data_IF_440526989526
#
_entry.id   IF_440526989526
#
_cell.length_a   1.000
_cell.length_b   1.000
_cell.length_c   1.000
_cell.angle_alpha   90.00
_cell.angle_beta   90.00
_cell.angle_gamma   90.00
#
_symmetry.space_group_name_H-M   'P 1'
#
loop_
_entity.id
_entity.type
_entity.pdbx_description
1 polymer ?
#
# COMPACT_ATOMS: atom_id res chain seq x y z
N UNK A 1 24.16 -3.51 -4.79
CA UNK A 1 23.91 -1.74 -4.93
C UNK A 1 22.61 -1.54 -6.11
N UNK A 2 21.67 -1.35 -6.04
CA UNK A 2 21.22 -0.89 -7.20
C UNK A 2 21.43 1.11 -7.01
N UNK A 3 21.98 2.03 -7.80
CA UNK A 3 21.86 3.15 -7.09
C UNK A 3 21.46 4.14 -6.60
N UNK A 4 21.16 5.28 -6.14
CA UNK A 4 20.42 6.51 -5.46
C UNK A 4 19.16 6.35 -6.76
N UNK A 5 18.25 6.03 -5.91
CA UNK A 5 17.02 6.05 -6.52
C UNK A 5 16.67 7.61 -7.00
N UNK A 6 16.08 8.40 -7.52
CA UNK A 6 15.80 9.63 -8.23
C UNK A 6 14.57 9.97 -7.09
N UNK A 7 14.59 11.34 -7.03
CA UNK A 7 13.47 11.88 -6.23
C UNK A 7 12.13 10.92 -6.76
N UNK A 8 11.02 10.87 -5.08
CA UNK A 8 9.94 10.37 -5.96
C UNK A 8 9.06 11.19 -6.63
N UNK A 9 8.23 10.37 -8.13
CA UNK A 9 7.28 11.72 -8.76
C UNK A 9 6.12 11.44 -7.80
N UNK A 10 6.10 9.79 -6.83
CA UNK A 10 5.13 10.03 -5.74
C UNK A 10 5.27 9.59 -5.45
N UNK A 11 4.94 10.18 -3.83
CA UNK A 11 4.64 9.55 -2.19
C UNK A 11 4.00 9.03 -2.12
N UNK A 12 3.35 7.99 -1.51
CA UNK A 12 2.12 7.30 -1.24
C UNK A 12 2.22 7.03 0.40
N UNK A 13 1.42 7.39 1.29
CA UNK A 13 0.99 7.13 2.50
C UNK A 13 0.02 6.09 3.16
N UNK A 14 0.47 5.11 3.40
CA UNK A 14 -0.34 3.58 3.46
C UNK A 14 -1.10 2.93 4.51
N UNK A 15 -2.45 2.67 5.02
CA UNK A 15 -2.05 1.76 6.14
C UNK A 15 -3.06 0.31 5.66
N UNK A 16 -3.46 -0.31 6.66
CA UNK A 16 -4.39 -1.13 6.57
C UNK A 16 -5.05 -1.88 8.18
N UNK A 17 -6.30 -1.72 8.07
CA UNK A 17 -6.57 -2.36 9.64
C UNK A 17 -7.33 -3.47 9.68
N UNK A 18 -8.45 -4.01 10.83
CA UNK A 18 -9.26 -5.03 10.26
C UNK A 18 -10.70 -4.21 9.91
N UNK A 19 -10.50 -3.74 9.46
CA UNK A 19 -11.75 -2.56 8.72
C UNK A 19 -11.50 -2.75 6.98
N UNK A 20 -10.55 -2.31 6.97
CA UNK A 20 -10.42 -1.53 5.44
C UNK A 20 -9.07 -1.50 5.11
N UNK A 21 -8.71 -0.28 4.44
CA UNK A 21 -7.18 -0.27 3.71
C UNK A 21 -7.20 1.36 3.11
N UNK A 22 -6.20 1.68 3.00
CA UNK A 22 -6.32 3.43 2.48
C UNK A 22 -4.63 3.92 1.80
N UNK A 23 -5.06 4.61 0.74
CA UNK A 23 -3.30 4.70 0.58
C UNK A 23 -3.91 6.12 -0.16
N UNK A 24 -2.87 7.20 0.68
CA UNK A 24 -3.27 8.64 -0.09
C UNK A 24 -1.79 8.98 -0.68
N UNK A 25 -2.06 9.89 -1.95
CA UNK A 25 -1.30 10.87 -2.60
C UNK A 25 -1.74 12.28 -2.68
N UNK A 26 -0.86 12.89 -1.17
CA UNK A 26 -0.87 14.15 -0.77
C UNK A 26 -0.86 15.09 -2.12
N UNK A 27 0.23 14.88 -3.02
CA UNK A 27 0.55 15.45 -3.91
C UNK A 27 -0.67 15.92 -4.83
N UNK A 28 -1.38 14.68 -5.02
CA UNK A 28 -1.92 14.83 -6.17
C UNK A 28 -3.67 15.00 -5.81
N UNK A 29 -3.73 15.53 -4.40
CA UNK A 29 -5.44 15.05 -3.55
C UNK A 29 -6.14 14.01 -3.63
N UNK A 30 -5.58 13.14 -3.91
CA UNK A 30 -6.07 11.77 -4.67
C UNK A 30 -5.44 10.46 -3.00
N UNK A 31 -6.82 9.78 -3.37
CA UNK A 31 -6.71 8.81 -1.90
C UNK A 31 -7.40 7.66 -2.93
N UNK A 32 -7.24 6.57 -2.44
CA UNK A 32 -7.81 5.10 -2.30
C UNK A 32 -7.95 4.59 -0.80
N UNK A 33 -9.70 4.09 -0.62
CA UNK A 33 -9.80 3.43 0.46
C UNK A 33 -10.67 2.77 -0.01
N UNK A 34 -10.86 1.31 0.93
CA UNK A 34 -11.46 0.56 0.87
C UNK A 34 -11.87 -0.73 2.03
N UNK A 35 -13.31 -0.62 1.81
CA UNK A 35 -13.50 -1.60 3.10
C UNK A 35 -13.57 -2.67 3.09
N UNK A 36 -13.13 -3.81 3.90
CA UNK A 36 -13.04 -5.09 3.25
C UNK A 36 -14.67 -5.50 3.52
N UNK A 37 -15.10 -6.72 2.75
CA UNK A 37 -15.98 -7.75 2.89
C UNK A 37 -16.27 -8.28 3.94
N UNK A 38 -17.22 -9.18 3.74
CA UNK A 38 -17.86 -10.22 4.78
C UNK A 38 -16.39 -11.66 4.66
N UNK A 39 -15.73 -11.64 3.20
CA UNK A 39 -14.59 -13.09 2.91
C UNK A 39 -13.45 -12.40 2.94
N UNK A 40 -13.19 -11.13 2.69
CA UNK A 40 -11.97 -10.77 3.40
C UNK A 40 -11.98 -10.55 5.50
N UNK A 41 -12.86 -10.35 5.68
CA UNK A 41 -12.79 -10.44 7.30
C UNK A 41 -13.02 -11.84 7.89
N UNK A 42 -13.59 -12.33 7.03
CA UNK A 42 -13.52 -14.41 7.40
C UNK A 42 -11.73 -14.46 7.19
N UNK A 43 -11.19 -14.36 6.23
CA UNK A 43 -9.90 -14.61 5.94
C UNK A 43 -9.09 -13.82 7.50
N UNK A 44 -9.13 -12.57 7.62
CA UNK A 44 -8.71 -11.75 8.93
C UNK A 44 -8.75 -12.50 10.03
N UNK A 45 -10.00 -13.09 10.13
CA UNK A 45 -10.56 -13.92 11.28
C UNK A 45 -9.85 -15.50 11.67
N UNK A 46 -9.46 -15.76 10.27
CA UNK A 46 -9.09 -17.37 10.44
C UNK A 46 -7.12 -17.20 10.78
N UNK A 47 -6.82 -15.44 10.64
CA UNK A 47 -5.56 -15.24 10.78
C UNK A 47 -5.34 -15.51 12.52
N UNK A 48 -6.19 -15.29 13.16
CA UNK A 48 -6.42 -15.57 14.57
C UNK A 48 -6.27 -16.75 14.83
N UNK A 49 -6.82 -17.63 14.09
CA UNK A 49 -6.96 -19.04 14.54
C UNK A 49 -5.29 -19.95 13.52
N UNK A 50 -4.52 -19.04 13.66
CA UNK A 50 -3.22 -19.22 13.19
C UNK A 50 -2.84 -19.77 11.76
N UNK A 51 -3.82 -19.21 10.89
CA UNK A 51 -3.88 -19.02 9.21
C UNK A 51 -2.64 -17.72 9.54
N UNK A 52 -2.33 -17.71 8.02
CA UNK A 52 -1.35 -16.77 7.41
C UNK A 52 -1.48 -16.01 6.13
N UNK A 53 -2.88 -16.43 5.72
CA UNK A 53 -2.94 -15.89 4.25
C UNK A 53 -3.17 -14.47 4.19
N UNK A 54 -3.91 -13.87 5.15
CA UNK A 54 -4.62 -12.73 5.09
C UNK A 54 -4.15 -11.69 5.93
N UNK A 55 -2.58 -11.71 6.47
CA UNK A 55 -2.30 -10.96 8.12
C UNK A 55 -2.36 -9.43 7.49
N UNK A 56 -1.68 -8.75 8.46
CA UNK A 56 -1.82 -7.15 8.23
C UNK A 56 -0.66 -6.94 7.29
N UNK A 57 0.67 -7.53 7.81
CA UNK A 57 1.59 -7.13 6.53
C UNK A 57 0.93 -7.36 4.92
N UNK A 58 0.44 -8.64 4.72
CA UNK A 58 0.04 -9.30 3.30
C UNK A 58 -1.33 -7.78 2.85
N UNK A 59 -1.68 -7.08 3.72
CA UNK A 59 -3.20 -6.15 3.32
C UNK A 59 -2.32 -4.63 3.34
N UNK A 60 -1.33 -4.69 3.86
CA UNK A 60 -0.57 -3.15 3.47
C UNK A 60 0.19 -3.44 2.17
N UNK A 61 0.89 -4.53 1.82
CA UNK A 61 1.58 -5.15 0.60
C UNK A 61 0.56 -4.93 -0.31
N UNK A 62 -0.60 -5.27 -0.11
CA UNK A 62 -1.70 -5.19 -1.05
C UNK A 62 -2.04 -3.90 -1.42
N UNK A 63 -1.83 -2.65 -0.39
CA UNK A 63 -1.64 -0.94 -0.53
C UNK A 63 -0.98 -0.64 -1.87
N UNK A 64 0.09 -1.65 -2.52
CA UNK A 64 0.94 -0.67 -3.28
C UNK A 64 0.62 -1.58 -4.20
N UNK A 65 0.31 -2.72 -4.79
CA UNK A 65 -0.03 -3.33 -5.58
C UNK A 65 -1.65 -2.18 -6.45
N UNK A 66 -2.47 -1.92 -5.41
CA UNK A 66 -3.63 -1.35 -5.36
C UNK A 66 -3.53 -0.13 -6.15
N UNK A 67 -2.33 0.78 -5.71
CA UNK A 67 -1.79 1.81 -6.27
C UNK A 67 -1.38 1.88 -7.36
N UNK A 68 -0.33 0.90 -8.00
CA UNK A 68 0.23 0.73 -9.09
C UNK A 68 -0.71 0.29 -10.32
N UNK A 69 -1.59 -0.39 -9.88
CA UNK A 69 -2.76 -0.83 -11.00
C UNK A 69 -3.81 0.66 -10.92
N UNK A 70 -3.80 1.36 -10.51
CA UNK A 70 -4.80 2.65 -10.42
C UNK A 70 -4.20 3.62 -10.75
N UNK A 71 -3.17 3.79 -10.42
CA UNK A 71 -2.26 5.19 -10.93
C UNK A 71 -1.26 4.85 -11.98
N UNK A 72 -0.39 3.87 -11.83
CA UNK A 72 0.41 3.60 -12.69
C UNK A 72 0.81 4.05 -14.74
N UNK A 73 -0.61 4.39 -14.69
CA UNK A 73 -1.11 4.61 -16.57
C UNK A 73 -0.95 6.28 -16.11
N UNK A 74 -1.60 6.38 -15.01
CA UNK A 74 -1.67 8.21 -15.23
C UNK A 74 -0.23 8.76 -14.81
N UNK A 75 0.66 8.09 -14.02
CA UNK A 75 2.53 8.55 -13.94
C UNK A 75 2.86 8.29 -14.84
N UNK A 76 2.64 7.39 -15.72
CA UNK A 76 3.68 7.09 -16.76
C UNK A 76 3.60 8.16 -18.05
N UNK A 77 2.49 8.26 -17.90
CA UNK A 77 1.88 9.62 -19.22
C UNK A 77 2.64 11.13 -18.80
N UNK A 78 2.61 11.26 -17.33
CA UNK A 78 3.27 12.40 -16.89
C UNK A 78 4.44 12.76 -17.18
N UNK A 79 5.14 11.00 -16.69
CA UNK A 79 6.91 10.96 -16.87
C UNK A 79 6.97 11.26 -18.16
N UNK A 80 6.63 11.34 -19.04
CA UNK A 80 6.68 11.30 -21.11
C UNK A 80 7.72 10.46 -21.06
N UNK A 81 7.58 9.19 -20.65
CA UNK A 81 9.15 8.17 -21.12
C UNK A 81 9.41 8.14 -19.83
N UNK A 82 10.25 8.75 -19.15
CA UNK A 82 10.83 8.73 -17.80
C UNK A 82 10.69 7.62 -17.13
N UNK A 83 11.02 6.79 -16.27
CA UNK A 83 10.57 5.83 -14.86
C UNK A 83 10.44 7.01 -14.09
N UNK A 84 9.46 6.54 -13.64
CA UNK A 84 8.60 6.98 -12.62
C UNK A 84 9.16 6.30 -11.22
N UNK A 85 9.90 7.10 -10.45
CA UNK A 85 9.79 6.65 -8.89
C UNK A 85 8.57 6.35 -8.19
N UNK A 86 8.13 5.63 -7.48
CA UNK A 86 6.81 5.61 -6.35
C UNK A 86 7.51 5.42 -4.96
N UNK A 87 7.76 6.05 -4.20
CA UNK A 87 8.07 6.01 -2.53
C UNK A 87 6.50 5.65 -1.66
N UNK A 88 6.93 4.46 -1.12
CA UNK A 88 5.54 4.23 -0.26
C UNK A 88 6.12 3.92 1.27
N UNK A 89 5.34 4.82 1.76
CA UNK A 89 5.47 5.04 3.03
C UNK A 89 4.51 3.96 4.22
N UNK A 90 4.92 3.28 4.69
CA UNK A 90 4.24 2.45 5.75
C UNK A 90 4.64 2.33 7.12
N UNK A 91 3.74 1.80 8.36
CA UNK A 91 4.42 1.50 9.40
C UNK A 91 4.54 0.35 9.72
N UNK A 92 4.66 -0.48 9.46
CA UNK A 92 5.08 -2.24 9.14
C UNK A 92 6.37 -2.15 8.28
N UNK A 93 7.34 -2.84 9.21
CA UNK A 93 8.41 -3.08 8.44
C UNK A 93 8.85 -4.41 8.06
N UNK A 94 7.68 -5.34 8.15
CA UNK A 94 7.73 -6.61 7.50
C UNK A 94 7.49 -5.89 5.65
N UNK A 95 6.03 -5.38 5.66
CA UNK A 95 5.54 -5.01 4.30
C UNK A 95 6.88 -4.29 3.67
N UNK A 96 6.84 -3.55 4.33
CA UNK A 96 8.51 -2.51 3.86
C UNK A 96 9.47 -3.24 3.45
N UNK A 97 10.19 -4.46 4.17
CA UNK A 97 10.78 -5.05 3.55
C UNK A 97 10.66 -6.32 2.45
N UNK A 98 9.52 -6.59 2.14
CA UNK A 98 8.69 -7.43 1.40
C UNK A 98 8.31 -6.97 0.19
N UNK A 99 8.17 -5.81 -0.03
CA UNK A 99 8.34 -4.56 -1.18
C UNK A 99 9.48 -4.25 -2.20
N UNK A 100 10.50 -4.43 -0.86
CA UNK A 100 11.93 -4.02 -1.58
C UNK A 100 13.02 -5.11 -1.92
N UNK A 101 12.32 -6.60 -1.21
CA UNK A 101 12.84 -7.69 -1.55
C UNK A 101 12.05 -8.58 -2.74
N UNK A 102 11.00 -8.11 -3.11
CA UNK A 102 9.50 -8.76 -4.06
C UNK A 102 9.85 -10.57 -2.95
N UNK A 103 10.03 -10.19 -1.78
CA UNK A 103 10.20 -12.12 -1.65
C UNK A 103 9.37 -12.09 -0.18
N UNK A 104 8.46 -13.29 -0.19
CA UNK A 104 7.46 -13.46 1.12
C UNK A 104 6.97 -15.16 1.31
N UNK A 105 6.98 -15.77 2.00
CA UNK A 105 6.91 -16.93 2.22
C UNK A 105 5.32 -17.43 2.27
N UNK A 106 4.49 -16.02 2.26
CA UNK A 106 3.05 -16.02 2.37
C UNK A 106 2.31 -16.55 0.88
N UNK A 107 1.75 -17.41 0.49
CA UNK A 107 1.37 -17.15 -0.88
C UNK A 107 0.62 -16.26 -1.50
N UNK A 108 -0.16 -15.69 -1.14
CA UNK A 108 -0.82 -14.55 -1.38
C UNK A 108 -0.31 -13.35 -1.53
N UNK A 109 0.54 -12.87 -0.76
CA UNK A 109 1.86 -11.68 -1.23
C UNK A 109 3.16 -12.35 -2.22
N UNK A 110 2.90 -13.50 -2.84
CA UNK A 110 3.89 -13.95 -3.59
C UNK A 110 3.28 -13.29 -5.36
N UNK A 111 1.75 -13.95 -5.42
CA UNK A 111 0.72 -13.21 -6.33
C UNK A 111 0.86 -11.43 -5.98
N UNK A 112 0.64 -10.83 -4.82
CA UNK A 112 0.84 -9.38 -4.96
C UNK A 112 2.24 -9.12 -5.75
N UNK A 113 3.29 -9.48 -5.02
CA UNK A 113 4.64 -9.51 -5.73
C UNK A 113 4.35 -9.60 -7.22
N UNK A 114 4.04 -10.68 -7.69
CA UNK A 114 3.97 -10.74 -9.18
C UNK A 114 3.05 -9.81 -9.61
N UNK A 115 1.88 -9.13 -9.44
CA UNK A 115 1.06 -7.79 -9.60
C UNK A 115 2.53 -6.66 -9.56
N UNK A 116 2.93 -6.47 -8.51
CA UNK A 116 3.61 -5.11 -8.89
C UNK A 116 4.76 -5.01 -9.79
N UNK A 117 5.51 -6.48 -9.46
CA UNK A 117 6.65 -6.54 -10.49
C UNK A 117 5.84 -6.47 -12.12
N UNK A 118 5.05 -7.15 -12.37
CA UNK A 118 4.21 -6.49 -14.02
C UNK A 118 3.93 -5.71 -13.68
N UNK A 119 3.41 -4.46 -12.81
CA UNK A 119 3.13 -2.88 -12.94
C UNK A 119 4.33 -1.90 -13.23
N UNK A 120 5.56 -2.79 -12.60
CA UNK A 120 6.54 -2.23 -12.61
C UNK A 120 7.04 -2.15 -14.55
N UNK A 121 7.22 -3.20 -14.58
CA UNK A 121 7.42 -3.63 -15.70
C UNK A 121 6.42 -2.32 -17.24
N UNK A 122 5.37 -2.76 -16.96
CA UNK A 122 4.00 -2.32 -17.75
C UNK A 122 3.92 -0.68 -17.60
N UNK A 123 3.90 -0.32 -17.10
CA UNK A 123 3.64 1.27 -16.42
C UNK A 123 5.29 1.83 -16.61
N UNK A 124 6.62 1.12 -16.47
CA UNK A 124 7.66 1.77 -16.44
C UNK A 124 8.00 2.44 -15.17
N UNK A 125 7.58 2.15 -14.11
CA UNK A 125 8.07 2.29 -12.79
C UNK A 125 8.43 1.33 -11.90
N UNK A 126 9.53 2.16 -10.91
CA UNK A 126 10.17 1.85 -9.67
C UNK A 126 9.39 2.35 -8.09
N UNK A 127 9.19 0.89 -8.01
CA UNK A 127 8.57 1.05 -6.43
C UNK A 127 9.81 0.85 -5.51
N UNK A 128 9.87 1.56 -3.80
CA UNK A 128 10.48 1.79 -2.93
C UNK A 128 9.71 1.77 -1.69
N UNK A 129 9.62 0.87 -0.71
CA UNK A 129 8.81 1.18 0.51
C UNK A 129 9.60 1.47 1.58
N UNK A 130 9.54 2.41 2.57
CA UNK A 130 10.15 2.84 3.77
C UNK A 130 9.22 2.94 5.08
N UNK A 131 9.61 2.68 6.20
CA UNK A 131 9.48 2.86 7.34
C UNK A 131 8.76 4.32 7.67
N UNK A 132 7.82 4.50 7.74
CA UNK A 132 7.14 5.74 8.76
C UNK A 132 6.24 5.14 10.23
N UNK A 133 7.03 6.11 11.43
CA UNK A 133 6.18 5.54 12.61
C UNK A 133 4.45 5.73 12.33
N UNK A 134 4.04 4.88 13.28
CA UNK A 134 2.47 4.21 13.30
C UNK A 134 1.76 5.90 13.92
N UNK A 135 2.44 6.39 15.18
CA UNK A 135 2.47 7.43 15.31
C UNK A 135 2.54 8.92 14.63
N UNK A 136 2.94 9.03 13.49
CA UNK A 136 2.91 10.27 12.18
C UNK A 136 1.86 9.85 10.91
N UNK A 137 2.06 8.22 11.07
CA UNK A 137 0.97 7.60 9.62
C UNK A 137 -0.75 8.12 10.13
N UNK A 138 -1.24 8.97 10.83
CA UNK A 138 -2.28 9.28 11.98
C UNK A 138 -3.42 9.48 10.27
N UNK A 139 -3.22 9.67 9.23
CA UNK A 139 -4.37 10.06 8.41
C UNK A 139 -4.49 8.65 7.70
N UNK A 140 -3.62 8.05 7.82
CA UNK A 140 -3.91 6.75 6.54
C UNK A 140 -4.18 5.87 7.76
N UNK A 141 -4.16 5.76 8.63
CA UNK A 141 -4.54 5.33 9.94
C UNK A 141 -6.00 5.84 10.30
N UNK A 142 -6.49 6.63 10.43
CA UNK A 142 -8.06 7.37 10.20
C UNK A 142 -8.78 6.77 8.61
N UNK A 143 -8.11 6.99 7.94
CA UNK A 143 -8.35 6.40 6.48
C UNK A 143 -8.87 4.92 6.12
N UNK A 144 -8.09 4.12 6.91
CA UNK A 144 -7.99 2.67 6.70
C UNK A 144 -9.47 2.32 7.94
N UNK A 145 -9.77 2.88 8.90
CA UNK A 145 -10.62 2.41 9.89
C UNK A 145 -11.59 3.56 9.56
N UNK A 146 -11.66 4.31 9.13
CA UNK A 146 -12.91 5.51 8.80
C UNK A 146 -14.64 4.83 8.99
N UNK A 147 -15.06 3.77 8.81
CA UNK A 147 -16.21 3.21 9.29
C UNK A 147 -16.37 3.24 10.10
N UNK A 148 -15.30 3.36 11.37
CA UNK A 148 -15.87 3.60 12.91
C UNK A 148 -15.78 5.00 13.60
N UNK A 149 -15.82 5.06 14.83
CA UNK A 149 -15.51 5.95 15.63
C UNK A 149 -14.65 5.62 16.48
N UNK A 150 -13.77 6.50 16.50
CA UNK A 150 -13.70 8.07 16.09
C UNK A 150 -12.92 8.21 14.79
N UNK A 151 -12.43 7.21 14.38
CA UNK A 151 -11.50 7.30 12.73
C UNK A 151 -12.35 7.95 11.76
N UNK A 152 -13.82 7.71 11.40
CA UNK A 152 -14.70 8.52 10.87
C UNK A 152 -14.89 9.73 10.93
N UNK A 153 -15.13 10.33 11.79
CA UNK A 153 -14.95 11.95 12.35
C UNK A 153 -13.23 12.66 12.22
N UNK A 154 -12.59 11.50 12.79
CA UNK A 154 -10.86 12.02 11.95
C UNK A 154 -10.59 12.35 10.51
N UNK A 155 -11.16 11.03 9.73
CA UNK A 155 -10.72 11.30 8.58
C UNK A 155 -11.75 12.53 7.62
N UNK A 156 -12.87 12.71 8.29
CA UNK A 156 -13.35 13.42 7.65
C UNK A 156 -13.36 14.92 7.99
N UNK A 157 -12.62 15.67 8.70
CA UNK A 157 -12.60 16.57 9.00
C UNK A 157 -10.42 16.91 8.99
N UNK A 158 -10.12 16.32 7.57
CA UNK A 158 -8.88 16.42 7.20
C UNK A 158 -8.85 17.15 6.13
#
# INVERSE_FOLDING_TARGET
MLGELPAPHAELFMDASNIGLAILDPSSNSFIQAKFDEQELERIGQVVVGNDDFTINVREHLCIALALWSWGSKWNQQANGKQVHVKCWSDNVSAVSWSNKLNSSNVLSQEINRAIGLAEAYFNLRVSADHLPGSTNIMADAASRAWTEPYLTRWTNF
#
